data_IF_020250072650
#
_entry.id   IF_020250072650
#
_cell.length_a   1.000
_cell.length_b   1.000
_cell.length_c   1.000
_cell.angle_alpha   90.00
_cell.angle_beta   90.00
_cell.angle_gamma   90.00
#
_symmetry.space_group_name_H-M   'P 1'
#
loop_
_entity.id
_entity.type
_entity.pdbx_description
1 polymer ?
#
# COMPACT_ATOMS: atom_id res chain seq x y z
N UNK A 1 -26.89 -0.36 -16.90
CA UNK A 1 -25.62 -0.66 -17.67
C UNK A 1 -25.47 -2.12 -17.46
N UNK A 2 -24.73 -2.48 -18.15
CA UNK A 2 -24.33 -4.12 -18.26
C UNK A 2 -23.16 -4.36 -16.82
N UNK A 3 -23.87 -5.30 -16.33
CA UNK A 3 -22.78 -5.94 -15.01
C UNK A 3 -22.75 -7.41 -15.51
N UNK A 4 -20.91 -7.74 -15.21
CA UNK A 4 -21.19 -9.33 -14.92
C UNK A 4 -21.23 -9.73 -13.39
N UNK A 5 -21.95 -10.30 -12.76
CA UNK A 5 -21.33 -11.17 -11.70
C UNK A 5 -20.56 -12.57 -11.80
N UNK A 6 -19.60 -11.99 -11.03
CA UNK A 6 -18.59 -13.49 -10.90
C UNK A 6 -18.62 -14.24 -9.56
N UNK A 7 -18.77 -15.63 -9.87
CA UNK A 7 -18.44 -15.77 -8.04
C UNK A 7 -17.40 -17.23 -7.98
N UNK A 8 -17.29 -17.41 -9.41
CA UNK A 8 -16.00 -18.20 -9.32
C UNK A 8 -15.30 -17.77 -10.64
N UNK A 9 -13.89 -18.16 -11.34
CA UNK A 9 -13.62 -18.38 -12.16
C UNK A 9 -12.98 -19.30 -13.08
N UNK A 10 -13.91 -20.39 -12.67
CA UNK A 10 -13.89 -21.27 -13.57
C UNK A 10 -15.42 -21.32 -14.20
N UNK A 11 -16.29 -20.71 -13.69
CA UNK A 11 -18.16 -20.08 -14.32
C UNK A 11 -18.31 -19.23 -15.05
N UNK A 12 -19.40 -19.51 -16.19
CA UNK A 12 -19.75 -18.13 -17.22
C UNK A 12 -20.33 -16.88 -15.77
N UNK A 13 -19.39 -15.84 -16.20
CA UNK A 13 -20.25 -14.87 -15.48
C UNK A 13 -21.61 -14.59 -15.90
N UNK A 14 -22.52 -14.26 -14.70
CA UNK A 14 -23.53 -13.89 -14.75
C UNK A 14 -24.06 -12.47 -15.12
N UNK A 15 -24.85 -12.24 -16.67
CA UNK A 15 -24.56 -10.77 -16.99
C UNK A 15 -25.80 -10.20 -16.71
N UNK A 16 -25.53 -9.17 -16.00
CA UNK A 16 -26.98 -8.46 -15.11
C UNK A 16 -27.30 -7.24 -15.46
N UNK A 17 -28.48 -6.52 -15.37
CA UNK A 17 -28.73 -5.12 -15.68
C UNK A 17 -28.83 -4.55 -14.45
N UNK A 18 -27.90 -3.36 -14.46
CA UNK A 18 -27.99 -2.46 -13.20
C UNK A 18 -28.20 -1.28 -13.47
N UNK A 19 -29.22 -0.63 -12.30
CA UNK A 19 -29.64 0.33 -12.81
C UNK A 19 -28.03 1.21 -13.15
N UNK A 20 -28.46 2.41 -13.67
CA UNK A 20 -27.25 3.05 -14.02
C UNK A 20 -27.46 4.89 -13.04
N UNK A 21 -26.38 4.15 -12.02
CA UNK A 21 -26.01 5.24 -11.07
C UNK A 21 -25.50 6.45 -11.60
N UNK A 22 -25.40 7.54 -11.42
CA UNK A 22 -25.05 8.73 -11.74
C UNK A 22 -23.53 8.43 -11.69
N UNK A 23 -23.23 9.43 -12.05
CA UNK A 23 -21.30 9.33 -11.69
C UNK A 23 -20.56 8.48 -10.75
N UNK A 24 -20.44 7.75 -10.37
CA UNK A 24 -19.80 6.89 -9.43
C UNK A 24 -18.37 7.82 -9.15
N UNK A 25 -19.10 7.93 -7.64
CA UNK A 25 -17.61 8.47 -6.96
C UNK A 25 -16.38 7.88 -7.85
N UNK A 26 -15.48 8.71 -8.10
CA UNK A 26 -13.83 7.56 -8.06
C UNK A 26 -12.98 6.63 -7.10
N UNK A 27 -13.94 6.97 -6.47
CA UNK A 27 -13.57 5.88 -5.04
C UNK A 27 -14.99 4.77 -5.29
N UNK A 28 -14.65 3.53 -5.24
CA UNK A 28 -16.24 2.79 -5.03
C UNK A 28 -15.61 2.66 -4.13
N UNK A 29 -16.79 2.57 -2.51
CA UNK A 29 -16.73 2.96 -1.72
C UNK A 29 -16.49 1.21 -1.24
N UNK A 30 -15.18 0.58 -0.82
CA UNK A 30 -15.35 -0.67 -1.01
C UNK A 30 -15.45 -0.98 0.39
N UNK A 31 -16.16 -0.46 1.07
CA UNK A 31 -16.64 -1.37 2.27
C UNK A 31 -18.14 -1.54 1.71
N UNK A 32 -18.45 -2.57 1.13
CA UNK A 32 -20.25 -2.68 0.49
C UNK A 32 -19.65 -3.95 0.54
N UNK A 33 -21.24 -4.80 0.44
CA UNK A 33 -20.75 -6.66 0.21
C UNK A 33 -20.85 -6.73 -1.46
N UNK A 34 -20.83 -5.72 -2.07
CA UNK A 34 -20.60 -5.83 -3.53
C UNK A 34 -20.04 -4.21 -4.40
N UNK A 35 -18.98 -4.79 -5.22
CA UNK A 35 -18.71 -3.34 -5.60
C UNK A 35 -18.76 -3.81 -7.23
N UNK A 36 -19.14 -2.53 -8.18
CA UNK A 36 -18.71 -2.47 -9.60
C UNK A 36 -17.03 -2.21 -9.94
N UNK A 37 -16.71 -2.78 -10.39
CA UNK A 37 -14.96 -2.73 -10.45
C UNK A 37 -14.85 -2.79 -11.82
N UNK A 38 -14.16 -2.12 -12.95
CA UNK A 38 -13.63 -2.42 -14.28
C UNK A 38 -12.87 -3.64 -14.35
N UNK A 39 -13.60 -4.46 -15.60
CA UNK A 39 -12.76 -5.55 -15.77
C UNK A 39 -11.18 -5.71 -15.60
N UNK A 40 -10.49 -4.27 -16.33
CA UNK A 40 -9.05 -4.06 -16.33
C UNK A 40 -8.27 -4.30 -15.46
N UNK A 41 -8.89 -4.32 -13.52
CA UNK A 41 -8.98 -3.65 -12.54
C UNK A 41 -9.10 -4.92 -11.62
N UNK A 42 -9.24 -6.26 -12.50
CA UNK A 42 -9.35 -7.06 -11.74
C UNK A 42 -8.18 -8.29 -11.63
N UNK A 43 -7.44 -8.61 -10.98
CA UNK A 43 -6.52 -9.70 -10.85
C UNK A 43 -7.30 -10.79 -9.99
N UNK A 44 -6.80 -12.25 -10.54
CA UNK A 44 -6.92 -13.50 -10.32
C UNK A 44 -6.11 -13.73 -8.99
N UNK A 45 -6.63 -14.28 -8.03
CA UNK A 45 -6.12 -14.88 -7.04
C UNK A 45 -5.85 -16.17 -6.79
N UNK A 46 -4.82 -17.24 -6.60
CA UNK A 46 -5.11 -18.42 -6.41
C UNK A 46 -6.07 -18.78 -5.04
N UNK A 47 -6.42 -20.55 -5.67
CA UNK A 47 -7.43 -20.47 -4.50
C UNK A 47 -6.80 -20.89 -3.19
N UNK A 48 -5.86 -20.80 -3.12
CA UNK A 48 -4.85 -21.23 -1.66
C UNK A 48 -4.61 -19.55 -0.89
N UNK A 49 -4.95 -18.59 -1.33
CA UNK A 49 -4.38 -17.07 -1.32
C UNK A 49 -5.35 -16.78 -0.30
N UNK A 50 -5.37 -16.10 1.02
CA UNK A 50 -6.16 -15.51 1.97
C UNK A 50 -6.37 -14.19 1.46
N UNK A 51 -7.55 -13.77 0.66
CA UNK A 51 -8.35 -13.32 0.36
C UNK A 51 -8.02 -12.10 1.29
N UNK A 52 -8.44 -11.91 2.38
CA UNK A 52 -8.43 -11.25 3.46
C UNK A 52 -7.15 -10.35 3.90
N UNK A 53 -5.89 -11.08 4.02
CA UNK A 53 -4.83 -10.17 3.91
C UNK A 53 -4.50 -9.61 2.67
N UNK A 54 -4.75 -9.98 1.08
CA UNK A 54 -4.48 -9.40 0.23
C UNK A 54 -5.51 -8.21 -0.08
N UNK A 55 -6.46 -8.33 -0.07
CA UNK A 55 -7.33 -6.88 0.15
C UNK A 55 -6.66 -6.33 1.42
N UNK A 56 -6.64 -6.20 2.23
CA UNK A 56 -5.74 -5.30 3.09
C UNK A 56 -4.48 -4.79 2.99
N UNK A 57 -3.84 -5.52 1.86
CA UNK A 57 -2.44 -5.14 1.97
C UNK A 57 -2.49 -3.93 0.24
N UNK A 58 -3.41 -4.45 -0.03
CA UNK A 58 -3.72 -3.87 -1.76
C UNK A 58 -2.99 -2.22 -1.50
N UNK A 59 -3.98 -1.47 -1.05
CA UNK A 59 -3.49 0.03 -0.97
C UNK A 59 -2.23 0.38 -0.43
N UNK A 60 -2.12 -0.37 1.34
CA UNK A 60 -0.56 -0.15 1.51
C UNK A 60 0.77 -0.69 1.17
N UNK A 61 0.56 -1.64 0.20
CA UNK A 61 2.25 -2.36 -0.81
C UNK A 61 1.75 -1.33 -1.96
N UNK A 62 0.65 -1.42 -2.94
CA UNK A 62 0.65 -0.94 -4.11
C UNK A 62 1.08 0.61 -3.86
N UNK A 63 0.79 1.61 -3.21
CA UNK A 63 0.56 3.14 -3.02
C UNK A 63 2.34 3.33 -2.34
N UNK A 64 2.89 2.26 -1.26
CA UNK A 64 4.38 2.08 -1.35
C UNK A 64 4.91 1.64 -2.61
N UNK A 65 5.04 0.74 -3.04
CA UNK A 65 5.31 0.02 -4.47
C UNK A 65 5.40 1.23 -5.56
N UNK A 66 4.60 2.02 -5.42
CA UNK A 66 4.53 3.08 -6.28
C UNK A 66 5.64 4.19 -6.14
N UNK A 67 5.57 4.51 -5.01
CA UNK A 67 6.88 5.01 -4.21
C UNK A 67 8.02 5.30 -4.48
N UNK A 68 8.56 3.85 -4.26
CA UNK A 68 10.13 3.53 -4.83
C UNK A 68 10.09 3.24 -6.20
N UNK A 69 9.04 2.98 -7.23
CA UNK A 69 9.01 2.37 -8.50
C UNK A 69 9.43 4.12 -9.62
N UNK A 70 8.12 5.37 -9.08
CA UNK A 70 7.77 5.81 -10.21
C UNK A 70 7.96 7.67 -9.48
N UNK A 71 8.17 7.16 -8.09
CA UNK A 71 8.30 8.94 -7.21
C UNK A 71 9.40 9.07 -6.85
N UNK A 72 10.25 8.52 -7.03
CA UNK A 72 11.55 8.64 -6.58
C UNK A 72 12.60 9.03 -7.71
N UNK A 73 12.28 10.37 -8.07
CA UNK A 73 13.34 11.07 -8.85
C UNK A 73 14.37 9.84 -9.16
N UNK A 74 15.06 9.36 -10.27
CA UNK A 74 16.23 8.99 -10.31
C UNK A 74 16.31 6.87 -10.00
N UNK A 75 15.13 6.56 -9.19
CA UNK A 75 14.93 5.20 -8.66
C UNK A 75 15.67 5.38 -7.32
N UNK A 76 15.23 4.25 -6.86
CA UNK A 76 16.16 3.75 -5.13
C UNK A 76 16.88 3.20 -5.10
N UNK A 77 17.53 2.18 -6.18
CA UNK A 77 18.05 0.76 -6.66
C UNK A 77 19.38 1.02 -6.29
N UNK A 78 19.74 0.64 -4.98
CA UNK A 78 21.53 0.76 -4.92
C UNK A 78 22.00 2.00 -3.55
N UNK A 79 20.63 2.44 -3.66
CA UNK A 79 20.81 3.91 -2.89
C UNK A 79 20.17 3.70 -1.06
N UNK A 80 20.45 4.11 -0.19
CA UNK A 80 19.79 4.43 1.26
C UNK A 80 18.86 4.96 1.33
N UNK A 81 17.69 4.62 1.80
CA UNK A 81 15.70 5.03 1.70
C UNK A 81 15.82 5.15 2.83
N UNK A 82 15.51 6.40 3.42
CA UNK A 82 14.86 6.55 4.67
C UNK A 82 13.32 6.58 4.73
N UNK A 83 12.88 5.67 5.42
CA UNK A 83 11.40 5.31 5.49
C UNK A 83 10.99 5.51 6.66
N UNK A 84 10.11 6.81 6.62
CA UNK A 84 9.30 7.19 7.86
C UNK A 84 7.94 6.23 8.31
N UNK A 85 8.03 6.17 9.06
CA UNK A 85 6.24 5.41 10.21
C UNK A 85 7.02 3.70 9.89
N UNK A 86 8.26 3.62 9.72
CA UNK A 86 8.19 1.59 9.21
C UNK A 86 7.59 0.91 10.02
N UNK A 87 6.88 1.05 11.00
CA UNK A 87 5.77 0.32 11.66
C UNK A 87 4.45 0.11 11.12
N UNK A 88 3.95 1.21 10.30
CA UNK A 88 2.97 1.04 9.76
C UNK A 88 2.65 0.43 8.73
N UNK A 89 1.68 -0.82 7.92
CA UNK A 89 0.97 -1.46 7.01
C UNK A 89 2.34 -1.29 5.90
N UNK A 90 2.14 0.50 5.66
CA UNK A 90 2.76 0.50 4.05
C UNK A 90 4.16 0.77 4.55
N UNK A 91 4.27 1.10 5.52
CA UNK A 91 6.35 1.06 6.23
C UNK A 91 6.83 -0.46 6.38
N UNK A 92 6.33 -1.21 6.56
CA UNK A 92 6.68 -2.42 6.65
C UNK A 92 6.77 -3.01 5.26
N UNK A 93 5.70 -2.91 4.55
CA UNK A 93 5.73 -3.42 2.82
C UNK A 93 7.01 -2.83 2.21
N UNK A 94 7.49 -1.19 2.91
CA UNK A 94 8.53 -0.73 1.79
C UNK A 94 9.98 -1.66 2.68
N UNK A 95 10.05 -1.95 3.88
CA UNK A 95 10.69 -2.84 4.59
C UNK A 95 11.27 -4.07 3.42
N UNK A 96 9.82 -4.30 3.61
CA UNK A 96 10.29 -6.22 3.08
C UNK A 96 10.31 -5.95 1.08
N UNK A 97 10.06 -5.50 0.81
CA UNK A 97 10.32 -4.86 -0.92
C UNK A 97 11.47 -3.94 -1.50
N UNK A 98 12.47 -3.17 -0.01
CA UNK A 98 13.31 -2.34 -0.46
C UNK A 98 14.54 -3.12 -0.51
N UNK A 99 14.52 -4.73 0.12
CA UNK A 99 15.98 -5.58 0.30
C UNK A 99 17.28 -4.94 0.39
N UNK A 100 17.21 -3.50 0.50
CA UNK A 100 19.04 -3.35 0.18
C UNK A 100 19.23 -1.49 0.73
N UNK A 101 19.20 -1.85 2.28
CA UNK A 101 19.41 -0.71 2.67
C UNK A 101 18.61 0.36 2.93
N UNK A 102 17.94 0.34 4.31
CA UNK A 102 17.26 1.89 4.61
C UNK A 102 17.47 1.67 5.85
N UNK A 103 16.87 3.31 6.26
CA UNK A 103 17.20 3.60 7.75
C UNK A 103 14.99 3.80 7.96
N UNK A 104 14.35 2.87 9.11
CA UNK A 104 13.60 3.23 9.11
C UNK A 104 13.42 3.87 10.25
N UNK A 105 12.35 4.60 10.23
CA UNK A 105 12.02 5.46 11.52
C UNK A 105 10.81 5.25 11.61
N UNK A 106 10.33 5.29 12.90
CA UNK A 106 9.37 5.44 13.90
C UNK A 106 9.25 6.01 15.13
N UNK A 107 7.92 6.33 15.88
CA UNK A 107 7.35 6.86 16.79
C UNK A 107 7.61 5.73 18.11
N UNK A 108 7.65 4.93 17.78
CA UNK A 108 8.01 3.71 19.10
C UNK A 108 8.79 2.73 19.00
N UNK A 109 9.73 2.73 19.97
CA UNK A 109 10.93 1.88 20.06
C UNK A 109 10.84 0.64 20.62
N UNK A 110 9.81 -0.17 21.00
CA UNK A 110 9.34 -1.41 21.24
C UNK A 110 8.96 -2.07 19.78
N UNK A 111 8.21 -1.58 19.04
CA UNK A 111 7.97 -1.60 17.88
C UNK A 111 8.74 -1.74 16.56
N UNK A 112 9.76 -1.00 16.85
CA UNK A 112 10.73 -0.78 15.30
C UNK A 112 11.77 -1.53 15.21
N UNK A 113 12.16 -2.47 16.43
CA UNK A 113 13.12 -3.22 16.35
C UNK A 113 12.46 -4.92 15.99
N UNK A 114 11.72 -4.77 15.82
CA UNK A 114 11.06 -6.24 15.83
C UNK A 114 10.11 -6.28 14.24
N UNK A 115 10.87 -5.35 13.69
CA UNK A 115 10.43 -5.79 12.16
C UNK A 115 11.39 -6.39 11.64
N UNK A 116 10.77 -7.35 10.57
CA UNK A 116 11.62 -7.79 9.60
C UNK A 116 12.22 -7.01 8.60
N UNK A 117 13.80 -7.80 8.78
CA UNK A 117 14.49 -6.79 7.23
C UNK A 117 15.06 -5.57 8.15
N UNK A 118 15.12 -5.02 9.22
CA UNK A 118 15.56 -4.21 10.17
C UNK A 118 16.98 -4.95 10.93
N UNK A 119 17.78 -4.56 10.64
CA UNK A 119 18.97 -5.11 11.59
C UNK A 119 19.39 -4.24 12.85
N UNK A 120 19.68 -3.26 12.88
CA UNK A 120 20.09 -2.09 13.91
C UNK A 120 19.55 -1.15 14.29
N UNK A 121 19.12 -0.46 15.83
CA UNK A 121 18.50 0.38 16.08
C UNK A 121 18.91 1.53 17.06
N UNK A 122 18.50 2.89 16.87
CA UNK A 122 19.05 3.86 17.44
C UNK A 122 17.85 4.67 18.36
N UNK A 123 17.54 4.73 19.46
CA UNK A 123 16.34 5.16 19.97
C UNK A 123 16.68 6.72 20.77
N UNK A 124 16.56 7.76 20.08
CA UNK A 124 16.45 9.16 20.26
C UNK A 124 15.81 9.47 21.60
N UNK A 125 16.35 9.42 22.64
CA UNK A 125 15.59 10.09 24.06
C UNK A 125 15.58 11.51 24.24
N UNK A 126 16.48 12.45 23.44
CA UNK A 126 16.27 13.77 23.61
C UNK A 126 16.90 14.27 22.06
N UNK A 127 15.99 15.24 22.02
CA UNK A 127 15.66 16.10 20.54
C UNK A 127 15.49 17.63 20.58
N UNK A 128 16.46 17.88 20.69
CA UNK A 128 16.38 19.73 20.02
C UNK A 128 16.42 19.75 18.88
N UNK A 129 15.50 19.37 18.20
CA UNK A 129 15.91 20.00 16.95
C UNK A 129 15.19 21.14 16.44
N UNK A 130 15.82 22.31 16.39
CA UNK A 130 15.42 23.18 16.16
C UNK A 130 16.39 23.36 14.04
N UNK A 131 15.08 22.65 13.35
CA UNK A 131 15.35 22.54 12.31
C UNK A 131 14.56 24.09 11.30
N UNK A 132 15.70 24.50 10.57
CA UNK A 132 15.85 25.65 10.09
C UNK A 132 15.17 25.08 8.33
N UNK A 133 14.11 24.78 7.60
CA UNK A 133 13.45 24.70 6.36
C UNK A 133 14.09 23.66 6.03
N UNK A 134 13.72 22.74 6.55
CA UNK A 134 13.18 21.38 5.05
C UNK A 134 12.08 21.25 5.41
N UNK A 135 11.53 21.89 5.22
CA UNK A 135 9.76 21.90 4.69
C UNK A 135 10.08 20.90 2.98
N UNK A 136 9.60 19.71 3.92
CA UNK A 136 9.05 19.05 1.97
C UNK A 136 8.05 18.77 1.48
N UNK A 137 7.72 19.80 0.29
CA UNK A 137 6.44 19.75 0.15
C UNK A 137 5.98 18.33 -0.30
N UNK A 138 5.01 18.45 0.45
CA UNK A 138 4.02 17.53 0.22
C UNK A 138 2.56 17.94 -0.18
N UNK A 139 2.65 18.74 -1.16
CA UNK A 139 0.92 19.25 -1.33
C UNK A 139 0.36 18.10 -1.76
N UNK A 140 -0.94 18.28 -1.23
CA UNK A 140 -2.03 17.60 -1.71
C UNK A 140 -2.47 18.37 -2.86
#
# INVERSE_FOLDING_TARGET
MKAARITSWDSLPEYMSVPALGPAPLVAPFFAERVNIKWSQLVKLEPVTDSTTVAAMGDPFGSSWMALQCRAIVGCRGRTVAIFGATSAGGKAVVSSARFLGVGIARDADTLPNIEGLDDGVVLTKISLCLPALALCISC
#
